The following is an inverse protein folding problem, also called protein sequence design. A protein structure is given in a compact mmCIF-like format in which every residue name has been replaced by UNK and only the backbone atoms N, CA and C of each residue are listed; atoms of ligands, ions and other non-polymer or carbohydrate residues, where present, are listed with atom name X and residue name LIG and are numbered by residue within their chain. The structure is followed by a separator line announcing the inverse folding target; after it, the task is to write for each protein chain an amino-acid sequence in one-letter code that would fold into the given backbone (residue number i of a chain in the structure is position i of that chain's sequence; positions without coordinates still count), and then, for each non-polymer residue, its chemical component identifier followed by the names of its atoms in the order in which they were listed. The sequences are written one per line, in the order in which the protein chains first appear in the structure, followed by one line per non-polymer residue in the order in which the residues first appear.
data_IF_377371319458
#
_entry.id   IF_377371319458
#
_cell.length_a   1.000
_cell.length_b   1.000
_cell.length_c   1.000
_cell.angle_alpha   90.00
_cell.angle_beta   90.00
_cell.angle_gamma   90.00
#
_symmetry.space_group_name_H-M   'P 1'
#
loop_
_entity.id
_entity.type
_entity.pdbx_description
1 polymer ?
#
# COMPACT_ATOMS: atom_id res chain seq x y z
N UNK A 1 -45.52 23.42 -11.16
CA UNK A 1 -45.26 21.88 -9.89
C UNK A 1 -43.67 21.44 -10.81
N UNK A 2 -42.82 21.85 -10.42
CA UNK A 2 -41.53 21.09 -11.27
C UNK A 2 -41.02 20.01 -10.62
N UNK A 3 -40.42 19.00 -10.84
CA UNK A 3 -40.19 17.75 -10.03
C UNK A 3 -38.43 17.70 -9.36
N UNK A 4 -38.63 17.64 -8.11
CA UNK A 4 -37.51 17.56 -7.49
C UNK A 4 -36.95 16.42 -8.12
N UNK A 5 -36.18 15.87 -8.68
CA UNK A 5 -35.09 14.84 -8.72
C UNK A 5 -34.21 14.58 -7.51
N UNK A 6 -34.33 13.90 -6.29
CA UNK A 6 -33.40 14.17 -5.51
C UNK A 6 -32.20 12.67 -6.37
N UNK A 7 -31.03 13.78 -6.83
CA UNK A 7 -30.08 13.08 -7.15
C UNK A 7 -29.39 12.06 -5.86
N UNK A 8 -29.62 10.83 -6.14
CA UNK A 8 -28.66 9.62 -5.15
C UNK A 8 -27.37 10.27 -5.23
N UNK A 9 -26.66 9.75 -3.89
CA UNK A 9 -25.73 9.16 -3.58
C UNK A 9 -24.06 8.63 -4.50
N UNK A 10 -22.97 9.55 -4.26
CA UNK A 10 -21.72 9.32 -4.85
C UNK A 10 -20.72 10.09 -3.85
N UNK A 11 -20.82 10.63 -2.76
CA UNK A 11 -20.14 11.25 -1.81
C UNK A 11 -19.31 9.77 -1.05
N UNK A 12 -19.01 8.63 -1.57
CA UNK A 12 -18.50 7.27 -1.03
C UNK A 12 -17.10 8.21 -0.80
N UNK A 13 -16.70 8.63 0.02
CA UNK A 13 -15.15 9.18 0.64
C UNK A 13 -14.22 7.82 -0.13
N UNK A 14 -13.60 7.61 -0.96
CA UNK A 14 -12.77 6.41 -0.93
C UNK A 14 -11.35 6.50 0.08
N UNK A 15 -12.07 5.83 1.05
CA UNK A 15 -10.73 5.51 1.79
C UNK A 15 -10.56 4.01 1.77
N UNK A 16 -9.29 4.25 0.81
CA UNK A 16 -8.59 3.15 0.63
C UNK A 16 -7.85 2.54 1.96
N UNK A 17 -8.93 1.80 2.46
CA UNK A 17 -8.22 1.00 3.66
C UNK A 17 -7.11 0.48 3.35
N UNK A 18 -6.16 0.63 4.21
CA UNK A 18 -4.59 0.11 4.63
C UNK A 18 -5.43 -1.64 5.15
N UNK A 19 -5.56 -2.42 4.73
CA UNK A 19 -5.61 -3.57 5.27
C UNK A 19 -4.22 -3.87 6.87
N UNK A 20 -5.17 -4.66 7.49
CA UNK A 20 -4.18 -4.60 8.73
C UNK A 20 -2.85 -4.91 8.59
N UNK A 21 -1.82 -4.27 8.78
CA UNK A 21 -0.29 -4.88 8.24
C UNK A 21 -0.37 -6.40 9.13
N UNK A 22 -0.47 -6.70 8.61
CA UNK A 22 0.24 -8.49 8.40
C UNK A 22 1.69 -8.79 8.96
N UNK A 23 2.30 -7.70 10.11
CA UNK A 23 3.79 -7.95 10.29
C UNK A 23 4.42 -9.31 10.36
N UNK A 24 3.32 -10.06 10.48
CA UNK A 24 4.36 -11.77 10.16
C UNK A 24 5.22 -11.60 8.90
N UNK A 25 4.17 -11.18 7.75
CA UNK A 25 4.46 -11.41 6.51
C UNK A 25 5.57 -10.30 6.04
N UNK A 26 5.74 -8.99 6.97
CA UNK A 26 6.49 -8.18 6.75
C UNK A 26 7.92 -8.71 7.66
N UNK A 27 7.69 -9.86 8.53
CA UNK A 27 8.87 -10.21 8.85
C UNK A 27 9.77 -11.30 8.76
N UNK A 28 8.92 -12.29 7.88
CA UNK A 28 9.25 -13.29 6.73
C UNK A 28 9.60 -12.64 5.71
N UNK A 29 9.65 -11.43 5.30
CA UNK A 29 10.18 -11.01 3.98
C UNK A 29 11.37 -10.58 3.89
N UNK A 30 12.17 -10.37 5.19
CA UNK A 30 13.30 -9.82 5.44
C UNK A 30 14.61 -10.84 4.93
N UNK A 31 14.07 -11.92 4.95
CA UNK A 31 14.82 -13.28 4.59
C UNK A 31 15.36 -13.24 3.46
N UNK A 32 16.47 -14.57 3.09
CA UNK A 32 16.80 -14.69 1.84
C UNK A 32 16.18 -15.57 1.24
N UNK A 33 15.17 -16.43 1.99
CA UNK A 33 14.62 -18.00 1.90
C UNK A 33 13.45 -17.57 0.18
N UNK A 34 12.70 -18.95 0.01
CA UNK A 34 11.48 -18.86 -0.60
C UNK A 34 10.35 -18.53 -0.28
N UNK A 35 10.28 -18.61 1.21
CA UNK A 35 9.44 -18.03 1.99
C UNK A 35 9.64 -16.81 2.24
N UNK A 36 10.70 -15.93 2.31
CA UNK A 36 10.51 -14.49 2.39
C UNK A 36 10.21 -14.11 0.74
N UNK A 37 10.65 -14.53 -0.21
CA UNK A 37 10.25 -14.27 -1.68
C UNK A 37 8.29 -14.43 -1.58
N UNK A 38 8.05 -15.37 -1.22
CA UNK A 38 6.50 -15.15 -1.11
C UNK A 38 6.55 -14.20 -0.75
N UNK A 39 6.53 -13.98 0.52
CA UNK A 39 5.89 -13.34 1.70
C UNK A 39 5.86 -11.49 0.99
N UNK A 40 7.13 -11.91 0.33
CA UNK A 40 7.66 -10.07 -0.58
C UNK A 40 6.04 -10.01 -1.55
N UNK A 41 6.74 -11.02 -2.67
CA UNK A 41 5.24 -10.95 -3.67
C UNK A 41 3.85 -10.42 -2.88
N UNK A 42 3.71 -11.05 -1.32
CA UNK A 42 2.48 -11.02 -0.88
C UNK A 42 2.27 -9.62 -0.18
N UNK A 43 2.98 -8.94 0.16
CA UNK A 43 3.34 -7.66 0.26
C UNK A 43 2.79 -6.68 -0.96
N UNK A 44 4.01 -6.89 -2.31
CA UNK A 44 3.51 -5.96 -3.09
C UNK A 44 2.44 -6.27 -3.35
N UNK A 45 1.54 -7.26 -3.59
CA UNK A 45 0.29 -7.68 -4.40
C UNK A 45 -0.53 -6.88 -3.69
N UNK A 46 -0.38 -6.91 -2.06
CA UNK A 46 -1.64 -6.25 -0.89
C UNK A 46 -1.69 -4.82 -0.91
N UNK A 47 -0.34 -3.92 -0.99
CA UNK A 47 -0.21 -2.83 -0.47
C UNK A 47 -0.01 -1.98 -1.73
N UNK A 48 -0.22 -2.28 -2.88
CA UNK A 48 -0.08 -1.59 -4.42
C UNK A 48 -0.94 -0.91 -4.46
N UNK A 49 -2.38 -1.03 -4.42
CA UNK A 49 -3.62 -0.63 -4.52
C UNK A 49 -3.87 0.77 -3.57
N UNK A 50 -3.14 0.11 -1.95
CA UNK A 50 -3.20 1.11 -1.00
C UNK A 50 -2.67 2.22 -1.15
N UNK A 51 -0.86 1.86 -1.57
CA UNK A 51 -0.11 3.12 -1.47
C UNK A 51 0.02 3.74 -2.59
N UNK A 52 -0.25 3.48 -4.05
CA UNK A 52 -1.16 4.81 -5.02
C UNK A 52 -1.96 4.98 -5.02
N UNK A 53 -3.21 4.20 -4.06
CA UNK A 53 -4.28 5.28 -3.72
C UNK A 53 -3.75 6.26 -2.75
N UNK A 54 -2.86 5.99 -2.41
CA UNK A 54 -2.39 7.17 -0.83
C UNK A 54 -1.96 8.55 -1.78
N UNK A 55 -0.72 7.87 -2.50
CA UNK A 55 0.29 9.06 -3.85
C UNK A 55 -1.02 9.54 -4.13
N UNK A 56 -1.53 9.25 -4.85
CA UNK A 56 -3.22 9.67 -5.75
C UNK A 56 -3.78 10.81 -5.27
N UNK A 57 -4.31 10.76 -3.60
CA UNK A 57 -5.10 11.51 -2.74
C UNK A 57 -4.15 12.42 -2.76
N UNK A 58 -2.23 12.39 -2.67
CA UNK A 58 -1.65 13.60 -2.44
C UNK A 58 -1.62 14.76 -3.82
N UNK A 59 -1.99 14.66 -4.65
CA UNK A 59 -2.50 15.28 -5.58
C UNK A 59 -1.42 14.76 -7.13
N UNK A 60 -0.76 14.21 -7.06
CA UNK A 60 0.48 13.58 -8.22
C UNK A 60 -0.62 13.32 -9.54
N UNK A 61 -0.64 13.17 -10.39
CA UNK A 61 -0.89 12.79 -11.49
C UNK A 61 -0.51 11.11 -11.43
N UNK A 62 -1.67 10.39 -12.70
CA UNK A 62 -1.29 8.71 -12.43
C UNK A 62 -0.53 8.65 -12.22
N UNK A 63 0.63 8.61 -13.51
CA UNK A 63 1.83 8.53 -14.18
C UNK A 63 2.59 8.73 -12.74
N UNK A 64 2.44 9.30 -12.52
CA UNK A 64 3.86 9.99 -10.88
C UNK A 64 3.59 9.39 -10.43
N UNK A 65 2.25 9.23 -9.68
CA UNK A 65 1.86 8.19 -8.21
C UNK A 65 2.24 6.66 -8.99
N UNK A 66 2.36 6.16 -10.03
CA UNK A 66 2.36 4.52 -10.28
C UNK A 66 3.88 4.54 -10.51
N UNK A 67 4.82 6.04 -10.65
CA UNK A 67 6.22 6.20 -10.64
C UNK A 67 7.03 5.94 -9.23
N UNK A 68 6.20 7.04 -8.37
CA UNK A 68 6.66 6.80 -6.84
C UNK A 68 6.21 5.50 -6.32
N UNK A 69 5.17 4.72 -6.60
CA UNK A 69 4.79 3.52 -5.92
C UNK A 69 5.48 2.19 -6.62
N UNK A 70 6.21 2.60 -7.70
CA UNK A 70 7.14 1.44 -8.20
C UNK A 70 8.41 2.05 -7.44
N UNK A 71 8.88 2.92 -8.04
CA UNK A 71 10.21 3.65 -6.42
C UNK A 71 10.49 2.89 -5.02
N UNK A 72 9.28 3.29 -4.74
CA UNK A 72 9.27 2.52 -2.94
C UNK A 72 9.02 1.38 -3.00
N UNK A 73 8.23 0.14 -3.60
CA UNK A 73 8.73 -0.85 -3.90
C UNK A 73 10.28 -1.41 -4.26
N UNK A 74 10.32 -0.61 -5.36
CA UNK A 74 11.99 -1.17 -5.99
C UNK A 74 12.90 -0.68 -4.95
N UNK A 75 13.25 0.17 -3.97
CA UNK A 75 13.76 0.84 -2.88
C UNK A 75 13.84 -0.60 -1.93
N UNK A 76 12.84 -0.81 -1.81
CA UNK A 76 12.42 -2.25 -0.53
C UNK A 76 12.85 -3.40 -1.00
N UNK A 77 12.72 -3.28 -2.52
CA UNK A 77 13.51 -4.84 -2.81
C UNK A 77 14.99 -4.72 -3.28
N UNK A 78 15.49 -3.78 -2.94
CA UNK A 78 16.95 -3.33 -3.17
C UNK A 78 17.76 -3.72 -1.80
N UNK A 79 16.80 -2.41 -0.86
CA UNK A 79 17.70 -2.26 0.04
C UNK A 79 17.51 -4.11 1.08
N UNK A 80 16.92 -4.48 0.88
CA UNK A 80 16.02 -6.56 1.41
C UNK A 80 16.67 -6.39 2.80
N UNK A 81 17.35 -6.18 3.55
CA UNK A 81 17.15 -5.45 5.26
C UNK A 81 16.25 -4.30 5.09
N UNK A 82 14.57 -5.04 5.46
CA UNK A 82 13.84 -4.59 6.42
C UNK A 82 14.25 -4.51 7.65
N UNK A 83 15.35 -4.31 8.22
CA UNK A 83 16.00 -3.75 9.12
C UNK A 83 15.78 -2.82 9.68
N UNK A 84 15.58 -1.79 8.87
CA UNK A 84 14.90 -0.04 9.12
C UNK A 84 13.18 -0.55 9.54
N UNK A 85 12.77 -1.11 9.24
CA UNK A 85 11.83 -1.20 9.61
C UNK A 85 11.04 -2.16 10.83
N UNK A 86 12.65 -2.80 11.72
CA UNK A 86 12.30 -3.42 12.94
C UNK A 86 13.07 -2.33 13.75
N UNK A 87 12.08 -1.83 14.64
CA UNK A 87 11.98 -1.87 16.32
C UNK A 87 10.99 -0.96 16.83
N UNK A 88 10.59 -0.10 16.43
CA UNK A 88 9.65 1.23 17.09
C UNK A 88 8.41 0.88 16.97
N UNK A 89 8.08 0.33 16.00
CA UNK A 89 6.51 0.45 15.30
C UNK A 89 5.62 -0.44 15.19
N UNK A 90 6.23 -2.20 15.59
CA UNK A 90 5.52 -3.06 15.51
C UNK A 90 5.43 -3.33 17.17
N UNK A 91 4.57 -3.02 18.18
CA UNK A 91 4.30 -3.63 19.23
C UNK A 91 3.55 -5.23 19.08
N UNK A 92 4.65 -5.79 19.81
CA UNK A 92 4.79 -7.39 20.11
C UNK A 92 3.06 -7.40 20.35
#
# INVERSE_FOLDING_TARGET
MTSLSASGDRARNGAVAFATTHWSVVLTAQGRSPEADEALEKLCRTYWWPLYGFVRRSGYKPEEAQDLTQGFFAMLLERRDLDVVRREKGRL
#
